data_IF_159122359883
#
_entry.id   IF_159122359883
#
_cell.length_a   1.000
_cell.length_b   1.000
_cell.length_c   1.000
_cell.angle_alpha   90.00
_cell.angle_beta   90.00
_cell.angle_gamma   90.00
#
_symmetry.space_group_name_H-M   'P 1'
#
loop_
_entity.id
_entity.type
_entity.pdbx_description
1 polymer ?
#
# COMPACT_ATOMS: atom_id res chain seq x y z
N UNK A 1 -17.47 -3.08 0.98
CA UNK A 1 -15.76 -3.30 1.40
C UNK A 1 -15.16 -2.51 -0.23
N UNK A 2 -14.04 -1.83 0.21
CA UNK A 2 -13.19 -1.54 -0.73
C UNK A 2 -11.75 -2.12 -0.30
N UNK A 3 -10.81 -2.22 -1.29
CA UNK A 3 -9.21 -2.43 -1.16
C UNK A 3 -8.49 -1.76 -2.02
N UNK A 4 -7.78 -1.18 -1.00
CA UNK A 4 -6.35 -0.68 -1.48
C UNK A 4 -5.18 -1.14 -1.39
N UNK A 5 -3.45 -1.23 -2.11
CA UNK A 5 -3.25 -1.90 -2.30
C UNK A 5 -1.65 -0.79 -2.29
N UNK A 6 -0.61 -0.93 -1.58
CA UNK A 6 0.09 -0.18 -1.63
C UNK A 6 1.02 -1.43 -1.80
N UNK A 7 1.55 -0.81 -2.98
CA UNK A 7 2.67 -1.71 -3.93
C UNK A 7 3.83 -1.14 -3.97
N UNK A 8 4.82 -1.27 -3.93
CA UNK A 8 6.22 -0.54 -4.35
C UNK A 8 7.64 -1.72 -4.24
N UNK A 9 8.65 -1.71 -5.70
CA UNK A 9 9.50 -2.37 -6.00
C UNK A 9 10.41 -1.89 -4.79
N UNK A 10 10.55 -1.07 -4.42
CA UNK A 10 11.92 -0.71 -3.52
C UNK A 10 11.63 -0.10 -2.03
N UNK A 11 12.51 -1.29 -1.22
CA UNK A 11 12.37 -0.81 0.29
C UNK A 11 13.14 0.67 0.07
N UNK A 12 11.97 1.26 1.21
CA UNK A 12 11.98 2.30 1.65
C UNK A 12 11.43 3.75 0.96
N UNK A 13 10.44 2.90 0.01
CA UNK A 13 9.50 4.37 -0.54
C UNK A 13 8.63 4.68 0.19
N UNK A 14 8.28 4.09 1.49
CA UNK A 14 7.45 4.21 2.80
C UNK A 14 5.73 3.77 2.00
N UNK A 15 5.95 2.67 1.70
CA UNK A 15 5.03 1.52 1.92
C UNK A 15 4.39 1.78 3.21
N UNK A 16 4.45 1.30 4.03
CA UNK A 16 3.93 1.04 5.34
C UNK A 16 3.71 2.39 6.01
N UNK A 17 4.19 3.59 5.86
CA UNK A 17 3.77 4.71 6.45
C UNK A 17 3.21 5.15 5.65
N UNK A 18 2.99 5.15 4.32
CA UNK A 18 1.72 5.68 3.44
C UNK A 18 0.37 4.76 4.13
N UNK A 19 0.62 3.63 4.18
CA UNK A 19 -0.59 2.78 4.67
C UNK A 19 -1.08 2.97 5.69
N UNK A 20 -0.42 3.22 6.99
CA UNK A 20 -0.61 4.06 7.87
C UNK A 20 -1.55 5.20 8.03
N UNK A 21 -0.67 5.89 7.44
CA UNK A 21 -1.55 7.19 7.17
C UNK A 21 -2.76 7.46 6.90
N UNK A 22 -3.13 6.37 5.58
CA UNK A 22 -3.89 6.19 5.00
C UNK A 22 -5.62 5.49 5.93
N UNK A 23 -4.97 4.71 6.41
CA UNK A 23 -5.77 3.67 7.25
C UNK A 23 -6.70 4.68 8.47
N UNK A 24 -5.29 5.62 9.22
CA UNK A 24 -5.93 6.49 10.45
C UNK A 24 -6.63 7.67 9.29
N UNK A 25 -6.61 8.29 8.04
CA UNK A 25 -7.22 9.22 8.11
C UNK A 25 -8.43 9.03 7.11
N UNK A 26 -8.87 7.48 6.87
CA UNK A 26 -10.19 6.74 6.65
C UNK A 26 -10.94 6.25 8.18
N UNK A 27 -10.18 6.30 8.93
CA UNK A 27 -11.14 5.69 10.33
C UNK A 27 -11.30 7.08 10.53
N UNK A 28 -10.71 8.28 11.20
CA UNK A 28 -10.92 9.27 11.13
C UNK A 28 -12.32 10.05 10.03
N UNK A 29 -12.60 9.60 9.07
CA UNK A 29 -14.20 9.67 8.27
C UNK A 29 -14.69 9.08 8.88
N UNK A 30 -14.83 8.15 10.07
CA UNK A 30 -16.02 7.26 10.43
C UNK A 30 -16.02 6.10 9.16
N UNK A 31 -15.15 5.80 8.68
CA UNK A 31 -14.96 4.29 8.18
C UNK A 31 -14.26 2.98 9.34
N UNK A 32 -14.64 2.11 8.74
CA UNK A 32 -14.57 0.61 9.72
C UNK A 32 -13.41 0.51 9.06
N UNK A 33 -11.97 0.42 9.33
CA UNK A 33 -10.83 -0.35 8.01
C UNK A 33 -10.29 -1.30 8.79
N UNK A 34 -9.47 -1.72 7.91
CA UNK A 34 -8.67 -2.74 8.13
C UNK A 34 -7.17 -2.69 7.40
N UNK A 35 -5.88 -2.40 8.09
CA UNK A 35 -4.68 -2.34 7.40
C UNK A 35 -4.23 -3.48 7.79
N UNK A 36 -4.13 -4.08 6.47
CA UNK A 36 -3.62 -6.13 6.19
C UNK A 36 -2.05 -5.89 6.12
N UNK A 37 -1.39 -6.24 7.05
CA UNK A 37 0.37 -6.22 6.78
C UNK A 37 0.48 -7.75 5.92
N UNK A 38 0.94 -7.50 4.65
CA UNK A 38 1.17 -8.55 4.19
C UNK A 38 2.98 -8.90 4.08
N UNK A 39 4.01 -8.09 4.58
CA UNK A 39 5.14 -8.00 4.93
C UNK A 39 5.88 -8.91 6.20
N UNK A 40 6.24 -10.11 6.08
CA UNK A 40 7.06 -10.50 7.31
C UNK A 40 7.45 -10.12 8.12
N UNK A 41 8.14 -8.92 7.59
CA UNK A 41 8.84 -8.07 9.18
C UNK A 41 7.59 -7.39 10.01
N UNK A 42 6.34 -7.36 9.69
CA UNK A 42 5.18 -7.25 10.06
C UNK A 42 5.27 -5.38 10.71
N UNK A 43 5.84 -4.66 10.14
CA UNK A 43 6.06 -3.15 10.55
C UNK A 43 4.57 -2.66 10.49
N UNK A 44 3.92 -2.43 10.14
CA UNK A 44 2.38 -2.28 10.46
C UNK A 44 1.92 -2.67 11.58
N UNK A 45 2.00 -4.05 11.75
CA UNK A 45 1.36 -4.58 12.88
C UNK A 45 2.02 -4.00 14.12
N UNK A 46 3.57 -3.95 13.91
CA UNK A 46 4.33 -3.54 15.22
C UNK A 46 3.63 -2.19 15.82
N UNK A 47 3.16 -1.06 14.67
CA UNK A 47 2.88 0.07 14.62
C UNK A 47 1.48 -0.07 15.26
N UNK A 48 0.81 -1.02 15.04
CA UNK A 48 -1.02 -1.42 15.41
C UNK A 48 -1.17 -1.34 16.78
N UNK A 49 0.36 -2.35 17.55
CA UNK A 49 0.53 -3.22 18.95
C UNK A 49 0.55 -1.44 19.70
N UNK A 50 1.74 -0.66 19.22
CA UNK A 50 2.27 0.64 19.97
C UNK A 50 0.79 1.89 20.06
N UNK A 51 -0.14 1.69 19.06
CA UNK A 51 -1.11 2.97 18.85
C UNK A 51 -2.21 2.77 20.02
N UNK A 52 -2.74 1.05 20.14
CA UNK A 52 -3.57 0.54 20.41
C UNK A 52 -4.74 1.15 19.70
N UNK A 53 -5.74 0.69 20.21
CA UNK A 53 -7.29 0.69 19.78
C UNK A 53 -7.97 -0.13 18.62
N UNK A 54 -8.83 0.16 18.52
CA UNK A 54 -9.93 -1.02 17.76
C UNK A 54 -9.74 -0.44 16.16
N UNK A 55 -9.65 0.81 16.01
CA UNK A 55 -10.00 1.25 14.11
C UNK A 55 -8.80 2.39 14.06
N UNK A 56 -8.23 2.01 12.81
CA UNK A 56 -8.01 1.16 12.58
C UNK A 56 -7.97 -0.40 13.07
N UNK A 57 -7.74 -1.12 12.65
CA UNK A 57 -7.64 -2.56 13.20
C UNK A 57 -6.45 -3.09 12.54
N UNK A 58 -5.45 -3.77 12.85
CA UNK A 58 -4.39 -4.13 11.49
C UNK A 58 -4.25 -5.64 12.24
N UNK A 59 -3.44 -6.29 11.12
CA UNK A 59 -3.68 -7.77 10.61
C UNK A 59 -2.65 -8.45 10.35
N UNK A 60 -1.74 -9.10 10.37
CA UNK A 60 -0.83 -9.46 10.18
C UNK A 60 -1.03 -10.68 9.28
N UNK A 61 -0.92 -10.86 8.27
CA UNK A 61 -1.07 -12.30 7.37
C UNK A 61 -0.40 -12.99 6.37
N UNK A 62 0.26 -13.86 6.47
CA UNK A 62 0.93 -14.36 4.95
C UNK A 62 -0.36 -14.21 3.64
N UNK A 63 0.45 -13.47 2.79
CA UNK A 63 -0.21 -13.51 1.29
C UNK A 63 -0.99 -15.00 0.76
N UNK A 64 -1.10 -15.92 1.29
CA UNK A 64 -1.12 -17.31 0.94
C UNK A 64 -2.74 -17.01 1.64
N UNK A 65 -2.80 -16.41 2.61
CA UNK A 65 -3.75 -16.19 3.35
C UNK A 65 -4.75 -15.06 3.46
N UNK A 66 -4.49 -14.38 2.40
CA UNK A 66 -5.12 -12.63 2.24
C UNK A 66 -6.61 -12.71 1.51
N UNK A 67 -6.84 -14.01 0.85
CA UNK A 67 -8.10 -13.82 0.30
C UNK A 67 -8.98 -14.11 1.40
N UNK A 68 -9.18 -15.20 2.18
CA UNK A 68 -9.70 -15.84 3.75
C UNK A 68 -9.75 -14.29 4.54
N UNK A 69 -8.51 -13.76 4.22
CA UNK A 69 -8.55 -12.09 5.43
C UNK A 69 -9.25 -11.26 5.19
N UNK A 70 -9.35 -11.04 3.83
CA UNK A 70 -10.68 -9.95 3.17
C UNK A 70 -12.33 -10.69 3.19
N UNK A 71 -12.38 -11.83 2.71
CA UNK A 71 -13.78 -12.09 3.48
C UNK A 71 -14.11 -12.06 5.03
N UNK A 72 -13.07 -12.49 5.77
CA UNK A 72 -13.53 -11.91 7.48
C UNK A 72 -13.42 -10.96 7.39
N UNK A 73 -12.85 -10.06 7.10
CA UNK A 73 -13.10 -8.51 7.19
C UNK A 73 -14.59 -7.98 6.00
N UNK A 74 -15.00 -8.26 5.51
CA UNK A 74 -15.89 -8.73 4.79
C UNK A 74 -17.23 -8.62 5.45
N UNK A 75 -16.91 -10.10 6.32
CA UNK A 75 -18.17 -9.85 7.37
C UNK A 75 -18.38 -9.33 8.34
N UNK A 76 -17.27 -9.04 8.50
CA UNK A 76 -17.60 -7.95 10.39
C UNK A 76 -17.58 -6.87 9.58
N UNK A 77 -18.09 -6.06 8.25
CA UNK A 77 -18.37 -5.24 7.82
C UNK A 77 -17.52 -4.10 7.97
N UNK A 78 -15.88 -4.59 7.44
CA UNK A 78 -14.89 -3.41 7.49
C UNK A 78 -15.26 -2.57 5.65
N UNK A 79 -15.22 -1.33 6.09
CA UNK A 79 -15.62 -0.59 4.55
C UNK A 79 -14.54 -0.70 3.74
N UNK A 80 -13.14 -0.51 4.34
CA UNK A 80 -11.75 -0.12 3.70
C UNK A 80 -10.51 -0.74 4.29
N UNK A 81 -10.51 -1.66 3.10
CA UNK A 81 -9.28 -2.73 3.58
C UNK A 81 -8.06 -2.14 3.31
N UNK A 82 -7.10 -1.79 3.57
CA UNK A 82 -5.53 -1.21 3.26
C UNK A 82 -4.48 -2.10 2.94
N UNK A 83 -3.61 -2.93 1.82
CA UNK A 83 -2.67 -3.93 1.94
C UNK A 83 -1.62 -2.99 2.23
N UNK A 84 -0.53 -2.92 3.28
CA UNK A 84 0.67 -3.34 3.24
C UNK A 84 1.61 -4.28 2.59
N UNK A 85 2.36 -4.16 1.24
CA UNK A 85 3.30 -5.23 0.80
C UNK A 85 4.43 -5.33 1.34
N UNK A 86 4.96 -6.55 1.26
CA UNK A 86 6.79 -6.62 1.56
C UNK A 86 7.01 -5.79 0.39
N UNK A 87 8.71 -5.26 0.51
CA UNK A 87 9.53 -5.01 -0.08
C UNK A 87 9.41 -6.05 -1.52
N UNK A 88 10.20 -5.56 -2.54
CA UNK A 88 10.09 -6.14 -3.85
C UNK A 88 8.73 -7.09 -4.50
N UNK A 89 9.07 -6.96 -6.39
CA UNK A 89 7.93 -7.27 -6.52
C UNK A 89 7.40 -9.03 -6.98
N UNK A 90 7.34 -9.56 -6.00
CA UNK A 90 7.36 -10.89 -5.43
C UNK A 90 5.89 -11.40 -5.85
N UNK A 91 5.09 -12.40 -4.93
CA UNK A 91 4.28 -13.24 -5.51
C UNK A 91 3.37 -12.37 -4.34
N UNK A 92 3.69 -12.13 -3.02
CA UNK A 92 2.64 -11.04 -2.42
C UNK A 92 2.33 -9.89 -3.38
N UNK A 93 3.12 -9.25 -3.50
CA UNK A 93 2.73 -7.88 -4.42
C UNK A 93 2.44 -7.91 -5.15
N UNK A 94 2.07 -9.03 -5.83
CA UNK A 94 1.19 -9.72 -7.00
C UNK A 94 -0.36 -9.76 -6.61
N UNK A 95 -0.49 -10.80 -5.59
CA UNK A 95 -1.66 -11.35 -4.55
C UNK A 95 -2.16 -9.76 -4.30
N UNK A 96 -1.39 -9.36 -3.47
CA UNK A 96 -2.58 -7.97 -3.37
C UNK A 96 -2.72 -6.94 -4.58
N UNK A 97 -2.10 -6.68 -5.16
CA UNK A 97 -2.44 -6.01 -6.48
C UNK A 97 -3.75 -6.42 -7.28
N UNK A 98 -3.67 -7.90 -7.41
CA UNK A 98 -5.10 -8.87 -8.03
C UNK A 98 -6.20 -8.24 -7.03
N UNK A 99 -5.92 -8.36 -5.64
CA UNK A 99 -7.50 -8.42 -5.09
C UNK A 99 -7.90 -7.05 -4.77
N UNK A 100 -6.92 -6.29 -5.06
CA UNK A 100 -7.13 -4.56 -4.61
C UNK A 100 -8.49 -3.87 -5.97
N UNK A 101 -8.83 -3.14 -5.11
CA UNK A 101 -10.13 -2.10 -6.58
C UNK A 101 -8.85 -0.93 -7.39
N UNK A 102 -7.78 -0.91 -6.02
CA UNK A 102 -7.04 0.41 -6.60
C UNK A 102 -5.38 0.09 -6.19
N UNK A 103 -4.71 0.56 -6.99
CA UNK A 103 -3.37 0.07 -6.35
C UNK A 103 -2.37 1.31 -6.56
N UNK A 104 -2.00 1.71 -5.13
CA UNK A 104 -1.33 3.24 -4.76
C UNK A 104 0.28 2.49 -4.85
N UNK A 105 1.53 3.03 -5.54
CA UNK A 105 3.22 3.27 -6.22
C UNK A 105 3.68 3.90 -5.36
N UNK A 106 3.95 4.00 -3.79
CA UNK A 106 4.54 5.04 -3.27
C UNK A 106 6.21 5.15 -4.13
N UNK A 107 6.52 6.37 -4.28
CA UNK A 107 7.78 6.35 -5.02
C UNK A 107 8.43 7.95 -5.21
N UNK A 108 10.04 7.41 -4.33
CA UNK A 108 10.75 9.06 -4.53
C UNK A 108 11.12 9.40 -5.71
N UNK A 109 11.62 10.45 -5.73
CA UNK A 109 11.25 11.53 -6.78
C UNK A 109 12.97 11.62 -7.54
N UNK A 110 14.19 10.35 -7.21
CA UNK A 110 15.22 10.27 -7.98
C UNK A 110 15.47 9.55 -8.73
N UNK A 111 16.48 9.59 -10.04
CA UNK A 111 16.59 9.27 -11.20
C UNK A 111 16.31 7.35 -10.75
N UNK A 112 17.12 7.00 -10.23
CA UNK A 112 16.93 5.55 -10.41
C UNK A 112 15.17 5.12 -9.36
N UNK A 113 14.98 5.89 -8.71
CA UNK A 113 13.36 5.41 -8.01
C UNK A 113 12.39 5.31 -9.65
N UNK A 114 12.81 6.47 -10.19
CA UNK A 114 12.06 7.01 -11.86
C UNK A 114 11.92 5.56 -12.41
N UNK A 115 13.66 5.29 -12.77
CA UNK A 115 13.22 4.06 -13.41
C UNK A 115 12.81 2.81 -13.08
N UNK A 116 12.75 2.60 -11.89
CA UNK A 116 12.09 1.44 -11.37
C UNK A 116 10.32 1.53 -10.80
N UNK A 117 9.41 2.60 -11.84
CA UNK A 117 8.82 3.18 -11.88
C UNK A 117 8.03 2.20 -12.89
N UNK A 118 9.20 1.93 -14.10
CA UNK A 118 8.95 1.28 -14.92
C UNK A 118 8.28 -0.37 -15.04
N UNK A 119 8.69 -0.75 -14.18
CA UNK A 119 9.24 -2.46 -14.04
C UNK A 119 7.76 -2.36 -13.19
N UNK A 120 7.38 -1.83 -12.39
CA UNK A 120 6.12 -1.59 -11.23
C UNK A 120 4.71 -0.94 -11.90
N UNK A 121 5.44 -0.53 -12.81
CA UNK A 121 4.21 -0.54 -14.63
C UNK A 121 3.75 -1.84 -14.85
N UNK A 122 4.45 -2.58 -15.31
CA UNK A 122 4.63 -3.68 -16.22
C UNK A 122 3.93 -4.70 -15.17
N UNK A 123 4.44 -4.55 -13.78
CA UNK A 123 3.38 -5.54 -12.90
C UNK A 123 2.14 -5.05 -12.66
N UNK A 124 1.57 -3.88 -12.66
CA UNK A 124 0.03 -2.77 -12.43
C UNK A 124 -0.50 -3.57 -13.66
N UNK A 125 0.00 -3.47 -15.19
CA UNK A 125 -0.46 -4.05 -16.52
C UNK A 125 -0.94 -5.17 -16.56
N UNK A 126 -0.43 -6.20 -15.59
CA UNK A 126 -0.46 -8.05 -15.29
C UNK A 126 -1.73 -8.02 -14.04
N UNK A 127 -1.68 -6.68 -13.43
CA UNK A 127 -2.75 -6.91 -12.18
C UNK A 127 -4.45 -6.07 -13.03
N UNK A 128 -4.04 -5.69 -14.06
CA UNK A 128 -5.41 -4.91 -14.75
C UNK A 128 -6.03 -4.07 -13.79
N UNK A 129 -5.70 -3.52 -12.84
CA UNK A 129 -6.17 -2.82 -12.17
C UNK A 129 -5.85 -1.57 -12.28
N UNK A 130 -7.17 -0.53 -12.03
CA UNK A 130 -6.36 1.01 -11.75
C UNK A 130 -5.12 1.35 -10.60
N UNK A 131 -3.96 2.02 -11.63
CA UNK A 131 -2.80 2.05 -10.39
C UNK A 131 -2.33 3.51 -10.78
N UNK A 132 -1.69 4.03 -9.55
CA UNK A 132 -1.70 5.56 -9.37
C UNK A 132 -0.15 5.32 -8.64
N UNK A 133 0.85 6.37 -9.06
CA UNK A 133 2.47 6.78 -8.36
C UNK A 133 1.82 7.67 -7.66
N UNK A 134 2.62 7.70 -6.32
CA UNK A 134 2.62 8.59 -5.37
C UNK A 134 3.69 9.18 -5.20
N UNK A 135 4.24 10.81 -5.50
CA UNK A 135 5.53 11.45 -5.20
C UNK A 135 5.48 11.18 -3.67
N UNK A 136 6.25 9.94 -2.93
CA UNK A 136 6.81 10.32 -1.79
C UNK A 136 8.45 11.03 -1.25
N UNK A 137 8.15 11.47 -0.15
CA UNK A 137 9.35 11.89 0.21
C UNK A 137 10.10 12.81 -0.39
N UNK A 138 9.03 13.95 -1.28
CA UNK A 138 9.69 14.93 -2.09
C UNK A 138 10.28 16.07 -1.68
N UNK A 139 11.70 16.46 -1.66
CA UNK A 139 12.00 17.46 -1.15
C UNK A 139 11.57 18.70 -1.00
N UNK A 140 11.67 19.88 -0.30
CA UNK A 140 10.52 20.80 -0.48
C UNK A 140 10.84 21.83 -1.58
N UNK A 141 12.06 21.37 -1.81
CA UNK A 141 12.67 22.97 -3.03
C UNK A 141 13.03 22.00 -4.18
N UNK A 142 12.26 21.02 -4.72
CA UNK A 142 12.06 20.13 -5.56
C UNK A 142 11.14 20.33 -6.76
N UNK A 143 10.19 21.70 -6.83
CA UNK A 143 9.20 21.55 -7.69
C UNK A 143 9.24 21.18 -9.38
N UNK A 144 10.39 21.38 -9.83
CA UNK A 144 10.74 21.25 -11.24
C UNK A 144 10.77 19.30 -11.24
N UNK A 145 11.44 18.49 -10.49
CA UNK A 145 11.42 17.21 -10.07
C UNK A 145 10.44 16.22 -9.95
N UNK A 146 9.37 17.17 -9.82
CA UNK A 146 7.66 16.51 -10.07
C UNK A 146 7.17 16.71 -11.36
N UNK A 147 7.74 17.74 -11.65
CA UNK A 147 6.90 17.80 -13.69
C UNK A 147 7.49 16.76 -14.23
N UNK A 148 9.29 16.64 -14.05
CA UNK A 148 10.15 15.62 -14.75
C UNK A 148 9.76 14.21 -14.63
N UNK A 149 9.16 14.41 -13.38
CA UNK A 149 8.81 12.32 -12.93
C UNK A 149 7.66 12.23 -13.68
N UNK A 150 6.60 13.06 -13.62
CA UNK A 150 5.19 13.05 -14.28
C UNK A 150 5.16 12.72 -15.77
N UNK A 151 6.20 13.17 -16.50
CA UNK A 151 6.69 13.25 -17.50
C UNK A 151 7.11 11.49 -18.13
N UNK A 152 7.50 11.06 -17.29
CA UNK A 152 8.45 9.26 -17.35
C UNK A 152 6.65 8.36 -17.25
#
# INVERSE_FOLDING_TARGET
MHVVAIVSQKGGAGKTTLSVHLAVAAARKGLSVALIDLDPQATAAQWGDWRGGDNPAVVATPYTRLEATLQEAAQAGVDLCILDSPPAADAAAVSAARAADLVLVPTRVSAFDLHAIKTTGELMRIAQKPAYTIFNAVPPRAASLVEDAAAV
#
